data_IF_601661248312
#
_entry.id   IF_601661248312
#
_cell.length_a   1.000
_cell.length_b   1.000
_cell.length_c   1.000
_cell.angle_alpha   90.00
_cell.angle_beta   90.00
_cell.angle_gamma   90.00
#
_symmetry.space_group_name_H-M   'P 1'
#
loop_
_entity.id
_entity.type
_entity.pdbx_description
1 polymer ?
#
# COMPACT_ATOMS: atom_id res chain seq x y z
N UNK A 1 -28.04 13.00 -48.32
CA UNK A 1 -27.56 11.49 -48.33
C UNK A 1 -25.86 11.50 -48.12
N UNK A 2 -25.41 10.94 -47.28
CA UNK A 2 -24.19 10.59 -47.34
C UNK A 2 -22.46 11.23 -47.82
N UNK A 3 -21.56 11.48 -47.19
CA UNK A 3 -20.65 11.33 -46.55
C UNK A 3 -19.90 12.50 -45.95
N UNK A 4 -19.69 13.13 -44.75
CA UNK A 4 -18.52 14.27 -44.31
C UNK A 4 -18.46 13.56 -42.72
N UNK A 5 -17.14 12.60 -43.08
CA UNK A 5 -16.34 12.59 -41.40
C UNK A 5 -15.01 12.79 -42.01
N UNK A 6 -14.20 13.57 -41.88
CA UNK A 6 -12.71 13.86 -41.93
C UNK A 6 -12.26 12.88 -40.64
N UNK A 7 -11.24 12.24 -41.42
CA UNK A 7 -10.07 11.32 -40.34
C UNK A 7 -9.72 12.55 -39.20
N UNK A 8 -9.73 12.32 -37.99
CA UNK A 8 -8.79 13.05 -37.02
C UNK A 8 -8.60 11.22 -35.85
N UNK A 9 -8.02 10.66 -36.86
CA UNK A 9 -7.13 10.01 -35.79
C UNK A 9 -5.29 10.53 -35.36
N UNK A 10 -5.64 11.51 -34.48
CA UNK A 10 -4.73 11.98 -33.70
C UNK A 10 -5.15 12.11 -32.67
N UNK A 11 -4.20 12.44 -31.24
CA UNK A 11 -4.10 12.80 -30.08
C UNK A 11 -5.56 12.28 -28.73
N UNK A 12 -5.42 11.05 -28.52
CA UNK A 12 -6.02 10.27 -27.02
C UNK A 12 -5.16 9.30 -26.71
N UNK A 13 -3.73 9.33 -26.61
CA UNK A 13 -3.29 8.41 -25.74
C UNK A 13 -1.91 8.74 -25.34
N UNK A 14 -2.83 9.52 -24.27
CA UNK A 14 -1.39 10.18 -22.72
C UNK A 14 -2.30 10.59 -21.71
N UNK A 15 -3.16 9.71 -21.35
CA UNK A 15 -3.33 10.19 -19.80
C UNK A 15 -4.14 8.83 -18.77
N UNK A 16 -2.95 7.61 -19.00
CA UNK A 16 -3.14 6.84 -17.88
C UNK A 16 -1.98 6.11 -17.29
N UNK A 17 -1.23 7.25 -16.34
CA UNK A 17 -0.08 6.81 -15.94
C UNK A 17 0.55 7.30 -14.94
N UNK A 18 -0.02 7.54 -13.92
CA UNK A 18 0.73 7.45 -12.34
C UNK A 18 0.42 6.80 -11.05
N UNK A 19 0.11 5.85 -11.63
CA UNK A 19 -0.35 4.65 -10.12
C UNK A 19 0.87 3.75 -9.73
N UNK A 20 1.84 3.38 -11.06
CA UNK A 20 2.79 2.81 -11.19
C UNK A 20 4.09 3.30 -10.03
N UNK A 21 4.42 4.41 -10.43
CA UNK A 21 5.74 4.97 -9.24
C UNK A 21 5.04 5.00 -7.89
N UNK A 22 4.29 4.93 -7.86
CA UNK A 22 3.78 5.20 -6.15
C UNK A 22 3.72 3.43 -5.37
N UNK A 23 3.71 2.56 -6.16
CA UNK A 23 3.74 0.84 -5.70
C UNK A 23 5.63 0.91 -5.42
N UNK A 24 6.44 1.27 -6.38
CA UNK A 24 7.88 1.08 -6.59
C UNK A 24 8.32 1.48 -4.97
N UNK A 25 8.09 3.19 -4.90
CA UNK A 25 8.53 3.50 -3.66
C UNK A 25 8.27 2.87 -2.58
N UNK A 26 6.88 2.36 -2.32
CA UNK A 26 6.88 1.92 -1.10
C UNK A 26 7.53 0.82 -0.74
N UNK A 27 7.47 -0.17 -1.68
CA UNK A 27 8.59 -1.62 -1.58
C UNK A 27 9.89 -1.38 -1.29
N UNK A 28 10.67 -0.18 -1.65
CA UNK A 28 11.76 0.20 -1.53
C UNK A 28 12.10 0.43 -0.20
N UNK A 29 11.14 0.80 0.58
CA UNK A 29 11.13 1.31 1.90
C UNK A 29 10.83 0.54 2.79
N UNK A 30 9.70 -0.48 2.43
CA UNK A 30 9.88 -1.29 3.22
C UNK A 30 10.86 -2.48 3.22
N UNK A 31 12.15 -2.34 2.46
CA UNK A 31 13.49 -2.76 2.48
C UNK A 31 14.46 -1.65 3.36
N UNK A 32 14.40 -0.72 3.79
CA UNK A 32 15.12 0.19 4.46
C UNK A 32 14.30 0.18 6.02
N UNK A 33 13.49 -0.55 6.19
CA UNK A 33 12.63 -1.10 7.69
C UNK A 33 12.55 -2.27 7.67
N UNK A 34 13.40 -3.11 7.54
CA UNK A 34 12.91 -4.36 7.85
C UNK A 34 12.51 -5.04 9.06
N UNK A 35 12.57 -4.43 10.55
CA UNK A 35 11.86 -4.52 11.33
C UNK A 35 10.09 -4.60 11.36
N UNK A 36 9.94 -3.38 10.41
CA UNK A 36 8.98 -2.66 10.38
C UNK A 36 7.92 -3.89 9.45
N UNK A 37 8.94 -4.13 8.34
CA UNK A 37 8.30 -5.26 7.57
C UNK A 37 7.84 -6.61 8.24
N UNK A 38 9.07 -7.24 9.02
CA UNK A 38 8.51 -8.39 9.72
C UNK A 38 7.45 -8.00 10.73
N UNK A 39 7.40 -6.54 11.58
CA UNK A 39 6.18 -6.71 12.06
C UNK A 39 4.72 -6.84 11.67
N UNK A 40 4.59 -6.49 10.36
CA UNK A 40 3.54 -6.35 9.43
C UNK A 40 3.02 -7.76 9.08
N UNK A 41 4.29 -8.65 8.44
CA UNK A 41 4.15 -10.26 8.52
C UNK A 41 3.93 -10.72 9.52
N UNK A 42 4.42 -10.65 10.73
CA UNK A 42 3.73 -11.81 12.03
C UNK A 42 2.55 -11.31 12.20
N UNK A 43 2.01 -9.87 12.27
CA UNK A 43 0.55 -9.62 12.49
C UNK A 43 -0.20 -10.39 11.57
N UNK A 44 0.16 -9.94 10.60
CA UNK A 44 -1.18 -11.28 9.01
C UNK A 44 -0.66 -12.26 9.25
N UNK A 45 0.34 -13.26 9.81
CA UNK A 45 0.21 -14.71 9.97
C UNK A 45 -0.54 -15.19 11.51
N UNK A 46 -0.36 -13.80 12.74
CA UNK A 46 -1.33 -14.12 13.61
C UNK A 46 -2.85 -14.10 13.64
N UNK A 47 -3.12 -12.68 12.55
CA UNK A 47 -4.27 -12.74 12.05
C UNK A 47 -4.77 -13.90 11.32
N UNK A 48 -4.56 -14.79 10.73
CA UNK A 48 -4.84 -15.95 9.87
C UNK A 48 -4.51 -17.21 10.93
N UNK A 49 -3.52 -17.02 11.35
CA UNK A 49 -3.76 -18.09 12.42
C UNK A 49 -5.30 -18.31 13.91
N UNK A 50 -5.40 -16.62 14.51
CA UNK A 50 -6.51 -16.74 15.07
C UNK A 50 -8.37 -16.79 14.22
N UNK A 51 -7.88 -16.45 12.74
CA UNK A 51 -9.28 -16.65 11.89
C UNK A 51 -9.38 -18.26 11.60
N UNK A 52 -8.60 -19.15 11.53
CA UNK A 52 -8.29 -20.60 11.32
C UNK A 52 -8.67 -21.20 12.76
N UNK A 53 -8.47 -20.81 13.97
CA UNK A 53 -8.13 -21.48 14.95
C UNK A 53 -10.20 -21.79 15.53
N UNK A 54 -10.22 -22.65 16.06
CA UNK A 54 -11.33 -23.45 15.85
C UNK A 54 -11.75 -23.00 17.91
N UNK A 55 -11.26 -22.03 18.72
CA UNK A 55 -11.15 -21.71 19.92
C UNK A 55 -11.16 -20.18 19.82
N UNK A 56 -11.75 -19.33 20.92
CA UNK A 56 -12.09 -17.63 20.67
C UNK A 56 -10.82 -17.25 21.98
N UNK A 57 -9.97 -18.30 22.09
CA UNK A 57 -8.49 -17.74 23.06
C UNK A 57 -9.31 -16.91 24.43
N UNK A 58 -10.09 -17.44 24.93
CA UNK A 58 -10.59 -16.58 26.19
C UNK A 58 -11.64 -15.40 26.07
N UNK A 59 -12.40 -15.34 25.32
CA UNK A 59 -12.97 -14.01 24.29
C UNK A 59 -12.18 -13.31 23.59
N UNK A 60 -10.84 -13.23 23.48
CA UNK A 60 -10.53 -12.58 22.92
C UNK A 60 -9.70 -12.72 21.07
N UNK A 61 -10.55 -13.47 20.66
CA UNK A 61 -10.17 -13.62 19.32
C UNK A 61 -10.20 -12.60 18.23
N UNK A 62 -11.40 -11.95 18.45
CA UNK A 62 -12.25 -11.10 17.93
C UNK A 62 -11.78 -9.93 17.65
N UNK A 63 -11.28 -9.40 19.16
CA UNK A 63 -10.60 -8.04 19.69
C UNK A 63 -9.04 -7.81 19.08
N UNK A 64 -8.70 -9.02 19.20
CA UNK A 64 -7.04 -9.40 19.00
C UNK A 64 -6.54 -9.17 17.54
N UNK A 65 -7.60 -9.78 16.69
CA UNK A 65 -7.71 -9.62 14.87
C UNK A 65 -8.22 -8.31 14.81
N UNK A 66 -8.98 -7.68 15.06
CA UNK A 66 -9.30 -6.13 14.92
C UNK A 66 -8.07 -5.35 15.32
N UNK A 67 -7.55 -5.50 16.78
CA UNK A 67 -6.90 -4.33 16.86
C UNK A 67 -5.26 -4.96 16.16
N UNK A 68 -5.41 -5.93 15.57
CA UNK A 68 -3.60 -6.68 14.84
C UNK A 68 -4.06 -5.41 13.49
N UNK A 69 -5.28 -5.73 13.04
CA UNK A 69 -5.58 -4.94 11.74
C UNK A 69 -5.01 -3.11 11.16
N UNK A 70 -5.67 -2.94 12.88
CA UNK A 70 -5.51 -1.49 12.85
C UNK A 70 -3.54 -0.95 12.94
N UNK A 71 -3.16 -2.27 14.04
CA UNK A 71 -1.29 -2.00 13.65
C UNK A 71 -1.13 -2.23 12.50
N UNK A 72 -1.16 -3.16 11.54
CA UNK A 72 -0.82 -3.14 10.10
C UNK A 72 -1.12 -1.78 9.44
N UNK A 73 -2.44 -1.28 9.80
CA UNK A 73 -2.45 0.07 9.01
C UNK A 73 -1.55 1.32 9.36
N UNK A 74 -1.57 1.64 10.84
CA UNK A 74 -0.70 2.69 11.27
C UNK A 74 0.68 2.22 11.06
N UNK A 75 1.40 1.08 10.89
CA UNK A 75 2.80 0.66 9.86
C UNK A 75 2.65 1.04 8.91
N UNK A 76 1.74 0.76 8.28
CA UNK A 76 1.89 1.06 6.47
C UNK A 76 1.59 2.62 6.60
N UNK A 77 1.20 3.52 7.12
CA UNK A 77 1.07 4.79 7.50
C UNK A 77 2.29 5.52 7.92
N UNK A 78 2.71 5.04 8.59
CA UNK A 78 4.26 5.16 9.36
C UNK A 78 5.13 5.05 7.80
N UNK A 79 5.33 4.61 7.29
CA UNK A 79 6.28 3.74 6.39
C UNK A 79 5.89 4.86 5.22
N UNK A 80 4.52 5.12 4.48
CA UNK A 80 4.22 6.11 3.82
C UNK A 80 4.44 7.29 4.09
N UNK A 81 4.57 7.70 5.22
CA UNK A 81 4.76 9.01 5.50
C UNK A 81 6.34 9.45 5.13
N UNK A 82 7.36 8.35 5.64
CA UNK A 82 8.66 8.68 5.50
C UNK A 82 8.84 8.42 4.47
N UNK A 83 7.97 7.56 3.28
CA UNK A 83 8.35 7.66 1.54
C UNK A 83 8.53 8.91 1.14
N UNK A 84 7.77 10.04 1.90
CA UNK A 84 7.05 11.30 1.59
C UNK A 84 8.12 12.32 1.70
N UNK A 85 8.54 12.09 3.13
CA UNK A 85 9.52 13.03 3.55
C UNK A 85 11.24 12.89 3.42
N UNK A 86 11.29 11.40 2.28
CA UNK A 86 12.56 11.32 2.01
C UNK A 86 12.65 12.01 0.66
N UNK A 87 11.42 12.08 -0.26
CA UNK A 87 11.23 11.84 -1.60
C UNK A 87 11.13 13.71 -1.66
N UNK A 88 10.49 14.23 -0.59
CA UNK A 88 10.59 16.11 -0.54
C UNK A 88 12.26 16.46 0.13
N UNK A 89 12.95 15.84 0.45
CA UNK A 89 14.33 15.98 1.01
C UNK A 89 15.24 15.90 0.05
N UNK A 90 14.96 15.09 -1.61
CA UNK A 90 16.14 14.46 -2.47
C UNK A 90 15.62 16.09 -3.51
N UNK A 91 13.79 16.22 -3.89
CA UNK A 91 13.94 17.58 -4.75
C UNK A 91 14.44 18.72 -4.10
N UNK A 92 14.41 19.03 -3.03
CA UNK A 92 15.34 20.38 -2.57
C UNK A 92 17.03 20.56 -2.57
N UNK A 93 17.38 19.63 -2.88
CA UNK A 93 18.58 19.16 -3.38
C UNK A 93 19.03 19.59 -4.80
N UNK A 94 18.29 20.10 -5.30
CA UNK A 94 18.45 20.30 -6.75
C UNK A 94 18.20 22.06 -6.87
#
# INVERSE_FOLDING_TARGET
>A
MRRVVLGAIASTMLAFMPLAFAQQTAKKEFGEHPRIAAAVRELEGAIQYMEHAPHDFGGHKAQAIADSRKAIEQLRLAMQYRAKEDNMKKGNKK
#
